data_IF_818332909615
#
_entry.id   IF_818332909615
#
_cell.length_a   1.000
_cell.length_b   1.000
_cell.length_c   1.000
_cell.angle_alpha   90.00
_cell.angle_beta   90.00
_cell.angle_gamma   90.00
#
_symmetry.space_group_name_H-M   'P 1'
#
loop_
_entity.id
_entity.type
_entity.pdbx_description
1 polymer ?
#
# COMPACT_ATOMS: atom_id res chain seq x y z
N UNK A 1 -37.60 -9.83 -7.63
CA UNK A 1 -36.61 -10.29 -6.51
C UNK A 1 -35.11 -10.64 -6.71
N UNK A 2 -35.14 -11.59 -8.00
CA UNK A 2 -33.76 -11.96 -8.69
C UNK A 2 -32.46 -10.32 -8.80
N UNK A 3 -32.89 -9.04 -9.44
CA UNK A 3 -32.52 -8.25 -9.06
C UNK A 3 -31.56 -7.35 -7.65
N UNK A 4 -32.56 -7.72 -6.86
CA UNK A 4 -32.20 -7.49 -5.26
C UNK A 4 -31.38 -8.07 -4.86
N UNK A 5 -31.68 -9.67 -4.99
CA UNK A 5 -30.47 -10.54 -4.17
C UNK A 5 -29.24 -10.30 -5.29
N UNK A 6 -29.28 -9.98 -6.58
CA UNK A 6 -28.15 -9.64 -7.05
C UNK A 6 -27.25 -8.44 -6.45
N UNK A 7 -28.22 -7.64 -6.59
CA UNK A 7 -27.42 -6.30 -5.53
C UNK A 7 -27.04 -6.73 -4.14
N UNK A 8 -27.73 -7.03 -3.30
CA UNK A 8 -27.34 -7.39 -1.65
C UNK A 8 -26.89 -8.47 -1.26
N UNK A 9 -26.14 -9.57 -2.31
CA UNK A 9 -25.71 -10.86 -2.13
C UNK A 9 -24.31 -10.69 -2.99
N UNK A 10 -24.73 -10.63 -4.34
CA UNK A 10 -23.86 -10.52 -5.02
C UNK A 10 -22.92 -10.04 -5.70
N UNK A 11 -22.59 -8.30 -5.11
CA UNK A 11 -21.91 -7.55 -5.52
C UNK A 11 -20.94 -7.68 -4.53
N UNK A 12 -19.66 -7.47 -5.16
CA UNK A 12 -18.14 -7.59 -4.61
C UNK A 12 -18.31 -7.00 -3.52
N UNK A 13 -18.28 -5.76 -3.17
CA UNK A 13 -18.20 -4.88 -2.45
C UNK A 13 -19.06 -4.87 -1.15
N UNK A 14 -20.03 -5.96 -1.18
CA UNK A 14 -20.35 -6.86 -0.27
C UNK A 14 -19.79 -8.42 0.61
N UNK A 15 -18.89 -8.46 -0.78
CA UNK A 15 -18.20 -10.22 0.15
C UNK A 15 -16.81 -9.42 -0.25
N UNK A 16 -15.85 -9.20 0.85
CA UNK A 16 -14.21 -8.81 0.95
C UNK A 16 -13.94 -10.05 1.79
N UNK A 17 -14.25 -10.89 2.52
CA UNK A 17 -14.00 -12.09 3.16
C UNK A 17 -14.50 -12.84 2.97
N UNK A 18 -13.46 -14.24 2.33
CA UNK A 18 -14.23 -15.36 1.91
C UNK A 18 -14.79 -16.30 2.93
N UNK A 19 -15.57 -17.11 2.80
CA UNK A 19 -16.33 -17.73 4.08
C UNK A 19 -15.46 -18.72 4.76
N UNK A 20 -15.19 -19.23 3.67
CA UNK A 20 -14.34 -20.65 3.81
C UNK A 20 -13.05 -20.52 4.98
N UNK A 21 -12.49 -19.62 4.55
CA UNK A 21 -11.32 -19.08 5.43
C UNK A 21 -10.96 -18.08 5.84
N UNK A 22 -12.08 -17.35 6.32
CA UNK A 22 -11.83 -15.56 6.50
C UNK A 22 -10.94 -14.94 5.81
N UNK A 23 -10.27 -15.21 4.96
CA UNK A 23 -9.37 -14.21 4.73
C UNK A 23 -9.96 -13.52 3.31
N UNK A 24 -9.09 -12.41 2.84
CA UNK A 24 -9.73 -10.88 2.17
C UNK A 24 -9.87 -11.75 0.19
N UNK A 25 -10.75 -11.81 0.27
CA UNK A 25 -10.95 -12.10 -1.04
C UNK A 25 -10.64 -11.07 -2.58
N UNK A 26 -10.95 -9.93 -2.24
CA UNK A 26 -10.36 -9.01 -2.94
C UNK A 26 -8.98 -8.12 -2.61
N UNK A 27 -7.61 -9.26 -3.37
CA UNK A 27 -6.60 -9.13 -3.05
C UNK A 27 -6.10 -8.69 -4.45
N UNK A 28 -5.31 -7.67 -5.00
CA UNK A 28 -4.75 -7.61 -6.27
C UNK A 28 -3.96 -8.44 -6.33
N UNK A 29 -3.81 -9.13 -7.55
CA UNK A 29 -2.57 -9.72 -8.44
C UNK A 29 -2.50 -8.99 -9.46
N UNK A 30 -1.25 -10.21 -10.65
CA UNK A 30 -0.71 -9.87 -11.49
C UNK A 30 0.11 -8.48 -11.67
N UNK A 31 -0.28 -7.81 -12.20
CA UNK A 31 0.56 -6.33 -12.56
C UNK A 31 0.28 -5.19 -11.52
N UNK A 32 -0.86 -5.23 -10.48
CA UNK A 32 -1.12 -4.30 -9.53
C UNK A 32 -0.05 -4.96 -8.48
N UNK A 33 -0.07 -6.29 -7.87
CA UNK A 33 1.03 -6.31 -7.52
C UNK A 33 2.72 -6.22 -7.57
N UNK A 34 2.74 -6.19 -8.84
CA UNK A 34 4.28 -5.75 -9.32
C UNK A 34 4.37 -4.63 -9.13
N UNK A 35 3.52 -3.60 -9.09
CA UNK A 35 3.87 -2.39 -9.30
C UNK A 35 3.49 -1.72 -8.10
N UNK A 36 2.96 -2.42 -7.20
CA UNK A 36 3.34 -2.18 -5.96
C UNK A 36 4.72 -2.78 -5.05
N UNK A 37 5.13 -3.92 -5.23
CA UNK A 37 6.42 -4.14 -5.06
C UNK A 37 7.47 -3.62 -5.95
N UNK A 38 7.38 -3.09 -7.08
CA UNK A 38 8.16 -1.90 -7.67
C UNK A 38 8.44 -0.84 -6.65
N UNK A 39 7.20 -0.17 -6.42
CA UNK A 39 7.52 1.22 -5.70
C UNK A 39 8.03 1.33 -4.21
N UNK A 40 7.64 -0.02 -4.04
CA UNK A 40 7.86 -0.41 -2.05
C UNK A 40 9.15 -0.92 -1.94
N UNK A 41 9.81 -1.48 -2.93
CA UNK A 41 11.36 -1.89 -3.09
C UNK A 41 12.70 -1.00 -2.54
N UNK A 42 13.68 -0.74 -1.76
CA UNK A 42 14.19 -0.30 -1.55
C UNK A 42 15.50 -0.44 -2.41
N UNK A 43 15.92 0.54 -3.06
CA UNK A 43 17.55 0.51 -3.80
C UNK A 43 18.31 1.70 -3.01
N UNK A 44 19.77 1.25 -2.85
CA UNK A 44 20.91 1.89 -2.47
C UNK A 44 21.40 2.49 -3.28
N UNK A 45 22.03 3.85 -3.16
CA UNK A 45 22.70 4.76 -3.52
C UNK A 45 21.97 5.05 -4.74
N UNK A 46 20.18 5.78 -4.66
CA UNK A 46 19.62 6.23 -5.17
C UNK A 46 19.67 7.62 -4.76
N UNK A 47 19.37 8.50 -5.82
CA UNK A 47 19.33 10.21 -5.52
C UNK A 47 17.93 10.29 -4.63
N UNK A 48 18.81 11.17 -3.63
CA UNK A 48 18.08 11.83 -2.14
C UNK A 48 18.19 10.87 -1.12
N UNK A 49 19.09 9.44 -1.68
CA UNK A 49 19.40 9.59 -0.12
C UNK A 49 19.48 9.70 1.15
N UNK A 50 19.06 9.34 2.14
CA UNK A 50 19.88 9.88 3.17
C UNK A 50 19.02 11.38 4.15
N UNK A 51 18.28 11.91 2.97
CA UNK A 51 17.44 13.30 3.29
C UNK A 51 15.96 13.21 4.33
N UNK A 52 15.75 13.74 5.20
CA UNK A 52 15.38 13.84 6.04
C UNK A 52 13.85 14.99 5.83
N UNK A 53 12.78 14.42 6.10
CA UNK A 53 11.65 15.24 5.80
C UNK A 53 11.11 14.98 6.94
N UNK A 54 10.24 16.66 7.19
CA UNK A 54 9.03 16.85 8.12
C UNK A 54 8.01 16.47 8.16
N UNK A 55 7.40 16.23 7.21
CA UNK A 55 6.20 15.60 6.76
C UNK A 55 6.21 14.50 5.78
N UNK A 56 4.94 13.88 5.76
CA UNK A 56 4.87 12.97 4.12
C UNK A 56 4.61 13.98 3.06
N UNK A 57 3.84 15.42 3.33
CA UNK A 57 3.74 15.88 1.71
C UNK A 57 4.94 16.96 1.66
N UNK A 58 5.54 16.92 2.51
CA UNK A 58 6.99 17.45 1.96
C UNK A 58 8.32 16.58 1.23
N UNK A 59 7.99 15.33 1.34
CA UNK A 59 8.33 13.99 0.57
C UNK A 59 7.80 13.53 -0.53
N UNK A 60 6.89 13.93 -0.78
CA UNK A 60 5.58 13.82 -2.32
C UNK A 60 6.76 14.85 -2.92
N UNK A 61 6.25 16.44 -2.52
CA UNK A 61 6.75 17.28 -3.33
C UNK A 61 7.88 17.12 -3.73
N UNK A 62 9.23 16.97 -3.01
CA UNK A 62 10.33 16.61 -3.26
C UNK A 62 10.45 15.45 -4.60
N UNK A 63 10.00 14.51 -3.94
CA UNK A 63 9.69 13.26 -5.70
C UNK A 63 9.02 13.74 -6.70
N UNK A 64 7.92 15.04 -7.05
CA UNK A 64 7.55 15.36 -8.30
C UNK A 64 8.67 16.20 -8.65
N UNK A 65 9.00 16.62 -7.44
CA UNK A 65 10.57 18.19 -8.44
C UNK A 65 11.47 17.07 -8.42
N UNK A 66 11.74 15.95 -8.86
CA UNK A 66 12.70 15.13 -9.39
C UNK A 66 13.47 14.95 -8.17
N UNK A 67 13.48 15.74 -7.33
CA UNK A 67 15.15 15.56 -5.90
C UNK A 67 15.61 14.25 -5.67
N UNK A 68 14.24 13.45 -5.37
CA UNK A 68 14.19 12.24 -4.87
C UNK A 68 13.73 11.27 -5.46
N UNK A 69 14.58 10.05 -5.74
CA UNK A 69 13.84 8.51 -6.31
C UNK A 69 13.19 8.03 -5.96
N UNK A 70 12.16 7.67 -6.24
CA UNK A 70 11.06 6.45 -5.39
C UNK A 70 11.26 5.31 -4.82
N UNK A 71 12.21 4.77 -4.88
CA UNK A 71 13.18 3.77 -4.21
C UNK A 71 14.18 4.11 -2.88
N UNK A 72 14.12 5.59 -2.88
CA UNK A 72 15.37 6.08 -1.79
C UNK A 72 15.10 6.06 -0.80
N UNK A 73 16.18 5.88 0.03
CA UNK A 73 16.07 5.45 1.54
C UNK A 73 16.11 6.99 1.70
N UNK A 74 14.88 7.19 2.87
CA UNK A 74 15.09 8.35 3.38
C UNK A 74 14.34 8.22 4.83
N UNK A 75 14.06 9.51 5.57
CA UNK A 75 13.61 9.11 6.68
C UNK A 75 12.89 10.39 6.62
N UNK A 76 11.61 10.49 7.38
CA UNK A 76 10.38 10.99 7.58
C UNK A 76 9.51 10.97 8.98
N UNK A 77 8.84 12.08 9.28
CA UNK A 77 8.26 12.31 9.82
C UNK A 77 7.13 11.79 10.05
N UNK A 78 6.51 10.24 10.52
CA UNK A 78 5.25 9.89 10.36
C UNK A 78 4.65 10.04 12.18
N UNK A 79 3.41 10.60 11.73
CA UNK A 79 2.24 10.77 12.81
C UNK A 79 1.34 10.46 12.33
N UNK A 80 1.06 9.42 13.56
CA UNK A 80 -0.10 7.94 13.64
C UNK A 80 -1.18 8.63 14.52
N UNK A 81 -2.52 8.57 14.00
CA UNK A 81 -3.41 8.75 14.87
C UNK A 81 -3.95 7.44 15.27
N UNK A 82 -3.87 7.46 16.98
CA UNK A 82 -4.02 6.01 17.32
C UNK A 82 -5.82 5.64 16.76
N UNK A 83 -5.72 4.29 17.07
CA UNK A 83 -6.81 3.37 16.86
C UNK A 83 -7.89 3.86 18.26
N UNK A 84 -8.92 4.28 18.34
CA UNK A 84 -9.99 4.01 19.48
C UNK A 84 -9.47 5.27 20.68
N UNK A 85 -8.99 6.74 19.82
CA UNK A 85 -9.25 7.98 20.35
C UNK A 85 -10.61 8.37 20.30
N UNK A 86 -11.47 8.54 21.07
CA UNK A 86 -13.01 9.53 21.31
C UNK A 86 -12.60 10.58 20.84
N UNK A 87 -13.48 11.56 20.48
CA UNK A 87 -12.89 12.56 20.09
C UNK A 87 -12.27 13.71 21.78
N UNK A 88 -11.28 13.82 21.21
CA UNK A 88 -10.71 14.28 22.69
C UNK A 88 -9.67 14.12 23.20
N UNK A 89 -8.40 12.64 22.79
CA UNK A 89 -7.81 12.38 23.59
C UNK A 89 -7.16 11.62 22.46
N UNK A 90 -6.73 12.15 21.72
CA UNK A 90 -6.13 11.57 20.62
C UNK A 90 -4.57 12.04 21.00
N UNK A 91 -3.98 10.75 21.42
CA UNK A 91 -2.13 10.42 21.57
C UNK A 91 -1.94 9.77 20.35
N UNK A 92 -1.53 11.37 19.78
CA UNK A 92 -0.95 11.58 18.60
C UNK A 92 0.64 10.79 18.83
N UNK A 93 1.17 9.99 17.83
CA UNK A 93 2.32 9.07 18.36
C UNK A 93 3.44 9.93 16.92
N UNK A 94 4.29 10.89 17.31
CA UNK A 94 5.32 11.10 15.72
C UNK A 94 6.19 10.80 15.95
N UNK A 95 6.76 9.98 15.41
CA UNK A 95 8.10 9.16 15.34
C UNK A 95 9.01 9.76 14.07
N UNK A 96 10.21 9.73 13.91
CA UNK A 96 11.34 9.86 12.52
C UNK A 96 11.64 8.02 12.48
N UNK A 97 10.99 7.79 10.80
CA UNK A 97 10.76 6.72 10.99
C UNK A 97 11.67 6.23 9.42
N UNK A 98 12.37 5.64 9.22
CA UNK A 98 13.67 5.06 8.28
C UNK A 98 12.44 4.39 6.86
N UNK A 99 12.79 4.90 6.18
CA UNK A 99 11.39 4.42 4.72
C UNK A 99 11.65 4.90 3.31
N UNK A 100 10.83 4.70 2.31
CA UNK A 100 11.51 4.85 0.89
C UNK A 100 9.87 6.18 0.52
N UNK A 101 10.54 6.84 -0.44
CA UNK A 101 9.48 7.44 -0.99
C UNK A 101 8.20 6.85 -1.40
N UNK A 102 8.14 5.52 -2.08
CA UNK A 102 7.54 4.39 -2.69
C UNK A 102 6.39 4.20 -1.48
N UNK A 103 7.06 3.91 -0.40
CA UNK A 103 6.15 3.51 1.12
C UNK A 103 5.25 4.07 1.53
N UNK A 104 6.07 5.81 1.30
CA UNK A 104 4.99 7.08 2.06
C UNK A 104 3.70 7.70 1.21
N UNK A 105 4.29 7.08 -0.23
CA UNK A 105 3.33 7.38 -1.61
C UNK A 105 2.21 6.30 -1.27
N UNK A 106 2.18 5.01 -0.60
CA UNK A 106 1.80 4.39 -0.36
C UNK A 106 0.57 4.52 1.21
N UNK A 107 1.40 4.87 2.26
CA UNK A 107 0.73 5.27 3.05
C UNK A 107 -0.35 6.65 2.95
N UNK A 108 -0.01 7.47 1.97
CA UNK A 108 -1.21 8.57 1.49
C UNK A 108 -2.64 8.07 1.11
N UNK A 109 -2.72 7.10 0.66
CA UNK A 109 -3.86 6.20 0.60
C UNK A 109 -4.54 5.89 1.41
N UNK A 110 -4.00 4.73 2.51
CA UNK A 110 -4.08 3.79 3.59
C UNK A 110 -4.97 4.70 4.35
N UNK A 111 -5.74 3.87 4.70
CA UNK A 111 -6.95 5.10 5.44
C UNK A 111 -6.51 5.05 7.09
N UNK A 112 -6.79 6.30 7.62
CA UNK A 112 -6.59 6.93 8.63
C UNK A 112 -6.96 5.62 10.42
N UNK A 113 -5.94 5.10 11.15
CA UNK A 113 -5.82 4.19 11.88
C UNK A 113 -5.22 2.98 12.03
N UNK A 114 -4.64 3.05 10.73
CA UNK A 114 -4.07 1.77 10.73
C UNK A 114 -2.11 2.20 11.08
N UNK A 115 -1.32 1.20 11.42
CA UNK A 115 0.02 1.29 11.74
C UNK A 115 1.09 2.13 10.50
N UNK A 116 1.51 2.64 10.60
CA UNK A 116 2.74 2.59 9.65
C UNK A 116 3.66 1.74 9.10
N UNK A 117 3.87 0.81 10.11
CA UNK A 117 4.84 -0.62 9.85
C UNK A 117 4.51 -1.41 9.21
N UNK A 118 2.94 -1.26 9.02
CA UNK A 118 2.05 -2.61 8.22
C UNK A 118 2.94 -2.31 6.43
N UNK A 119 3.16 -1.28 5.91
CA UNK A 119 3.24 -0.26 5.27
C UNK A 119 4.85 -0.42 4.62
N UNK A 120 5.81 0.07 5.64
CA UNK A 120 7.03 0.16 6.01
C UNK A 120 7.94 -1.64 5.09
N UNK A 121 7.42 -1.80 4.69
CA UNK A 121 8.02 -3.66 3.52
C UNK A 121 7.75 -3.91 2.75
N UNK A 122 8.48 -4.32 2.13
CA UNK A 122 8.39 -4.78 0.48
C UNK A 122 6.75 -5.41 0.15
N UNK A 123 5.29 -4.84 -0.51
CA UNK A 123 4.46 -4.88 -0.77
C UNK A 123 4.74 -6.10 -1.75
N UNK A 124 4.60 -7.62 -0.72
CA UNK A 124 4.47 -8.79 -1.80
C UNK A 124 2.67 -9.17 -1.59
N UNK A 125 2.05 -10.33 -1.92
CA UNK A 125 0.80 -10.19 -1.92
C UNK A 125 0.29 -10.81 -0.81
N UNK A 126 1.05 -11.54 -0.28
CA UNK A 126 0.75 -11.85 1.39
C UNK A 126 1.05 -10.70 2.28
N UNK A 127 1.58 -9.43 2.24
CA UNK A 127 1.65 -8.47 2.42
C UNK A 127 0.31 -7.84 2.58
N UNK A 128 0.45 -7.31 0.88
CA UNK A 128 -1.20 -6.57 0.87
C UNK A 128 -2.21 -7.10 1.32
N UNK A 129 -2.67 -8.86 0.99
CA UNK A 129 -3.76 -9.08 2.05
C UNK A 129 -3.54 -9.07 3.30
N UNK A 130 -3.04 -8.93 3.95
CA UNK A 130 -2.34 -8.56 5.61
C UNK A 130 -2.90 -7.11 5.57
N UNK A 131 -2.63 -6.46 5.07
CA UNK A 131 -3.00 -4.50 4.86
C UNK A 131 -4.70 -4.52 4.83
N UNK A 132 -5.34 -5.38 3.95
CA UNK A 132 -6.95 -5.38 3.85
C UNK A 132 -7.57 -5.85 5.05
N UNK A 133 -6.98 -6.81 5.17
CA UNK A 133 -8.15 -7.89 6.36
C UNK A 133 -7.84 -6.82 7.76
N UNK A 134 -6.26 -6.52 8.13
CA UNK A 134 -6.26 -5.13 9.13
C UNK A 134 -7.14 -3.93 8.75
N UNK A 135 -7.18 -3.13 7.60
CA UNK A 135 -8.32 -2.18 7.34
C UNK A 135 -10.08 -2.91 7.56
N UNK A 136 -10.08 -3.68 7.03
CA UNK A 136 -11.45 -4.14 7.11
C UNK A 136 -12.14 -4.55 8.33
N UNK A 137 -10.89 -5.26 9.61
CA UNK A 137 -11.35 -5.16 11.09
C UNK A 137 -10.90 -4.25 11.30
N UNK A 138 -10.20 -3.20 11.51
CA UNK A 138 -10.41 -2.04 12.56
C UNK A 138 -11.11 -0.80 11.50
N UNK A 139 -11.42 -0.86 10.79
CA UNK A 139 -11.97 0.35 10.23
C UNK A 139 -13.53 0.33 9.36
N UNK A 140 -13.59 -0.98 8.68
CA UNK A 140 -14.89 -1.95 8.26
C UNK A 140 -14.77 -1.43 6.69
N UNK A 141 -15.92 -2.04 6.45
CA UNK A 141 -16.10 -2.80 5.38
C UNK A 141 -16.13 -1.41 4.15
N UNK A 142 -16.42 0.05 4.45
CA UNK A 142 -16.64 1.12 3.06
C UNK A 142 -15.40 1.39 2.64
N UNK A 143 -14.61 1.68 3.97
CA UNK A 143 -12.77 1.93 3.20
C UNK A 143 -12.44 1.20 3.14
N UNK A 144 -12.53 -0.33 3.27
CA UNK A 144 -12.12 -0.91 2.72
C UNK A 144 -11.75 -1.41 1.57
N UNK A 145 -12.92 -1.13 1.11
CA UNK A 145 -13.52 -1.15 -0.40
C UNK A 145 -13.01 -0.13 -1.31
N UNK A 146 -12.91 1.27 -0.85
CA UNK A 146 -12.54 2.63 -1.34
C UNK A 146 -11.18 2.16 -1.41
N UNK A 147 -10.06 1.68 -0.03
CA UNK A 147 -8.57 1.50 -0.38
C UNK A 147 -8.18 0.63 -1.40
N UNK A 148 -9.23 -0.53 -1.60
CA UNK A 148 -8.66 -1.46 -2.37
C UNK A 148 -8.84 -1.26 -3.74
N UNK A 149 -9.50 -0.05 -4.32
CA UNK A 149 -10.30 0.60 -5.05
C UNK A 149 -8.56 1.25 -5.36
N UNK A 150 -8.16 2.03 -5.20
CA UNK A 150 -7.26 3.22 -4.81
C UNK A 150 -5.67 2.51 -5.29
N UNK A 151 -5.91 1.41 -4.26
CA UNK A 151 -4.58 0.03 -4.42
C UNK A 151 -4.36 -0.27 -5.45
N UNK A 152 -5.44 -0.84 -6.47
CA UNK A 152 -5.50 -1.05 -7.75
C UNK A 152 -5.14 -0.66 -8.73
N UNK A 153 -5.41 1.05 -8.45
CA UNK A 153 -4.74 2.49 -9.47
C UNK A 153 -3.66 2.71 -9.24
N UNK A 154 -3.23 2.61 -7.85
CA UNK A 154 -2.24 3.15 -7.74
C UNK A 154 -0.96 1.79 -8.28
N UNK A 155 -1.65 0.60 -8.18
CA UNK A 155 -0.71 -0.17 -8.66
C UNK A 155 -0.01 -0.72 -10.38
N UNK A 156 -1.30 -0.57 -10.78
CA UNK A 156 -1.19 0.01 -12.18
C UNK A 156 -0.53 1.20 -12.82
N UNK A 157 -0.47 2.51 -12.11
CA UNK A 157 0.25 3.21 -12.28
C UNK A 157 1.54 2.85 -12.04
N UNK A 158 2.07 2.47 -11.23
CA UNK A 158 3.65 1.92 -10.80
C UNK A 158 4.42 0.80 -11.78
N UNK A 159 3.54 -0.11 -11.65
CA UNK A 159 3.30 -0.97 -13.25
C UNK A 159 4.04 -0.87 -14.66
N UNK A 160 2.84 0.24 -15.07
CA UNK A 160 3.39 0.71 -16.20
C UNK A 160 4.66 1.50 -15.75
N UNK A 161 4.66 2.55 -14.96
CA UNK A 161 5.79 3.37 -14.65
C UNK A 161 7.80 2.30 -14.57
N UNK A 162 7.18 1.32 -13.98
CA UNK A 162 8.39 0.00 -13.97
C UNK A 162 8.94 -0.24 -15.05
N UNK A 163 8.25 -0.39 -16.35
CA UNK A 163 8.61 -0.49 -17.50
C UNK A 163 9.08 -1.97 -17.72
N UNK A 164 8.87 -3.03 -16.71
CA UNK A 164 8.88 -4.54 -16.80
C UNK A 164 8.45 -5.02 -18.08
N UNK A 165 9.34 -5.81 -18.43
CA UNK A 165 9.37 -6.98 -19.77
C UNK A 165 9.38 -7.42 -19.53
N UNK A 166 9.25 -8.87 -19.78
CA UNK A 166 9.78 -10.27 -19.30
C UNK A 166 9.98 -11.37 -20.87
N UNK A 167 10.95 -11.64 -21.12
CA UNK A 167 11.31 -12.57 -22.73
C UNK A 167 11.72 -13.71 -22.28
N UNK A 168 11.53 -14.23 -22.98
CA UNK A 168 11.74 -16.44 -23.24
C UNK A 168 13.07 -16.27 -21.93
N UNK A 169 13.95 -15.48 -22.71
CA UNK A 169 15.18 -15.51 -22.07
C UNK A 169 15.62 -15.11 -21.08
N UNK A 170 14.73 -14.76 -20.26
CA UNK A 170 14.97 -14.24 -18.72
C UNK A 170 14.24 -15.23 -17.67
N UNK A 171 14.03 -16.66 -18.38
CA UNK A 171 13.88 -17.72 -17.50
C UNK A 171 14.96 -18.49 -17.61
N UNK A 172 15.72 -18.42 -16.26
CA UNK A 172 16.84 -19.40 -16.18
C UNK A 172 16.37 -20.70 -15.39
N UNK A 173 16.58 -21.54 -16.14
CA UNK A 173 16.54 -23.43 -15.89
C UNK A 173 17.50 -23.30 -15.14
N UNK A 174 17.51 -23.94 -13.35
CA UNK A 174 18.45 -24.31 -13.00
C UNK A 174 19.35 -25.59 -13.99
N UNK A 175 20.41 -25.67 -13.88
CA UNK A 175 21.00 -26.95 -13.92
C UNK A 175 20.84 -27.79 -12.59
N UNK A 176 20.39 -28.75 -12.71
CA UNK A 176 20.48 -29.89 -11.59
C UNK A 176 21.51 -30.14 -11.27
#
# INVERSE_FOLDING_TARGET
EAQMESRALMMSTNNILSPASGEPIIVPSQDVVLGLYYMTRQRINAKGEGMIFADYKEASRAYNSSKVDLQAIVKVRITEEGLGAEEGSASTKSSLVETTIGRILLWEIVPKGLAFTLVNKPMVKKAISGIIDECYRHIGLKDTVIFADQLMYLGFKYSTSSGASVGVNDFVIPDD
#
